data_IF_210373486157
#
_entry.id   IF_210373486157
#
_cell.length_a   1.000
_cell.length_b   1.000
_cell.length_c   1.000
_cell.angle_alpha   90.00
_cell.angle_beta   90.00
_cell.angle_gamma   90.00
#
_symmetry.space_group_name_H-M   'P 1'
#
loop_
_entity.id
_entity.type
_entity.pdbx_description
1 polymer ?
#
# COMPACT_ATOMS: atom_id res chain seq x y z
N UNK A 1 -31.19 -19.40 -20.23
CA UNK A 1 -30.91 -19.32 -19.06
C UNK A 1 -29.69 -19.56 -18.58
N UNK A 2 -28.32 -19.43 -19.23
CA UNK A 2 -27.45 -19.50 -19.30
C UNK A 2 -26.41 -18.19 -19.20
N UNK A 3 -27.25 -17.26 -20.23
CA UNK A 3 -26.47 -15.51 -20.32
C UNK A 3 -26.30 -14.74 -19.14
N UNK A 4 -27.84 -14.97 -18.36
CA UNK A 4 -27.72 -14.16 -16.98
C UNK A 4 -26.42 -14.22 -15.65
N UNK A 5 -26.38 -15.28 -15.77
CA UNK A 5 -25.27 -15.91 -14.62
C UNK A 5 -23.81 -15.51 -15.26
N UNK A 6 -23.56 -15.64 -16.66
CA UNK A 6 -21.78 -15.23 -16.99
C UNK A 6 -21.92 -13.58 -16.95
N UNK A 7 -23.04 -12.93 -17.34
CA UNK A 7 -22.94 -11.48 -17.06
C UNK A 7 -22.91 -10.60 -16.04
N UNK A 8 -23.44 -11.42 -14.79
CA UNK A 8 -23.39 -11.38 -13.33
C UNK A 8 -22.09 -11.63 -12.55
N UNK A 9 -21.32 -12.55 -13.21
CA UNK A 9 -20.03 -12.86 -12.89
C UNK A 9 -18.91 -11.93 -13.21
N UNK A 10 -19.15 -11.36 -14.64
CA UNK A 10 -18.61 -10.52 -14.95
C UNK A 10 -18.25 -9.01 -15.09
N UNK A 11 -19.80 -8.48 -14.83
CA UNK A 11 -19.94 -7.60 -13.85
C UNK A 11 -18.84 -7.07 -12.50
N UNK A 12 -19.34 -8.30 -12.16
CA UNK A 12 -18.33 -8.42 -10.41
C UNK A 12 -16.82 -8.46 -10.73
N UNK A 13 -16.30 -9.07 -11.47
CA UNK A 13 -15.09 -8.82 -11.48
C UNK A 13 -14.41 -7.60 -12.51
N UNK A 14 -15.19 -7.07 -13.41
CA UNK A 14 -14.59 -5.55 -13.66
C UNK A 14 -14.81 -4.87 -12.70
N UNK A 15 -16.08 -4.49 -11.98
CA UNK A 15 -16.22 -3.46 -10.96
C UNK A 15 -15.18 -3.70 -9.69
N UNK A 16 -15.07 -4.70 -9.47
CA UNK A 16 -13.68 -4.83 -8.35
C UNK A 16 -12.77 -4.95 -8.71
N UNK A 17 -12.06 -4.79 -10.56
CA UNK A 17 -10.71 -4.00 -10.67
C UNK A 17 -10.80 -2.58 -10.72
N UNK A 18 -11.75 -1.82 -11.33
CA UNK A 18 -11.57 -0.74 -10.89
C UNK A 18 -11.71 0.27 -9.99
N UNK A 19 -11.96 -0.38 -8.71
CA UNK A 19 -11.64 0.41 -7.50
C UNK A 19 -10.10 -0.13 -7.02
N UNK A 20 -9.59 -1.30 -7.21
CA UNK A 20 -8.31 -1.31 -7.28
C UNK A 20 -7.49 -0.38 -8.09
N UNK A 21 -7.55 -0.93 -9.68
CA UNK A 21 -6.80 0.45 -10.57
C UNK A 21 -7.29 1.51 -9.83
N UNK A 22 -8.17 2.53 -10.08
CA UNK A 22 -8.50 3.65 -9.17
C UNK A 22 -7.82 3.97 -8.05
N UNK A 23 -7.39 3.31 -7.09
CA UNK A 23 -6.55 3.20 -5.96
C UNK A 23 -5.19 3.34 -5.92
N UNK A 24 -4.66 2.24 -7.00
CA UNK A 24 -3.16 2.29 -7.66
C UNK A 24 -3.22 3.96 -8.36
N UNK A 25 -4.02 4.42 -9.04
CA UNK A 25 -3.97 5.61 -9.68
C UNK A 25 -3.75 6.44 -8.86
N UNK A 26 -4.32 6.38 -7.64
CA UNK A 26 -4.12 7.87 -6.67
C UNK A 26 -2.91 7.64 -6.17
N UNK A 27 -2.36 6.25 -5.63
CA UNK A 27 -0.86 6.33 -5.23
C UNK A 27 -0.16 6.71 -6.05
N UNK A 28 -0.32 6.23 -7.19
CA UNK A 28 0.94 6.58 -8.58
C UNK A 28 0.76 8.50 -8.69
N UNK A 29 -0.40 9.04 -8.36
CA UNK A 29 -0.49 10.39 -8.84
C UNK A 29 -0.20 11.02 -7.66
N UNK A 30 -0.14 10.56 -5.70
CA UNK A 30 0.36 11.51 -5.06
C UNK A 30 2.17 10.91 -4.58
N UNK A 31 2.86 9.93 -5.16
CA UNK A 31 4.16 9.44 -5.44
C UNK A 31 5.09 10.13 -6.30
N UNK A 32 4.29 10.93 -7.43
CA UNK A 32 4.25 11.58 -8.63
C UNK A 32 4.75 13.16 -8.19
N UNK A 33 3.68 12.98 -7.52
CA UNK A 33 3.90 14.37 -6.92
C UNK A 33 4.69 14.74 -5.73
N UNK A 34 4.96 13.91 -5.07
CA UNK A 34 5.96 13.59 -3.92
C UNK A 34 7.73 14.05 -4.68
N UNK A 35 7.46 13.19 -5.70
CA UNK A 35 8.41 13.07 -6.62
C UNK A 35 9.32 14.69 -6.94
N UNK A 36 8.55 15.58 -7.99
CA UNK A 36 8.22 16.99 -8.40
C UNK A 36 8.27 17.95 -7.45
N UNK A 37 7.63 17.84 -6.04
CA UNK A 37 8.15 18.29 -4.91
C UNK A 37 9.64 18.49 -4.42
N UNK A 38 10.01 17.44 -4.58
CA UNK A 38 11.32 16.88 -4.16
C UNK A 38 12.36 17.82 -5.28
N UNK A 39 11.82 17.25 -6.47
CA UNK A 39 12.56 18.04 -7.33
C UNK A 39 13.13 19.54 -7.36
N UNK A 40 11.93 20.31 -7.38
CA UNK A 40 11.95 21.55 -7.62
C UNK A 40 11.99 22.35 -6.09
N UNK A 41 12.40 21.22 -4.76
CA UNK A 41 13.23 22.11 -3.82
C UNK A 41 11.12 22.33 -2.76
N UNK A 42 10.29 21.91 -3.12
CA UNK A 42 9.04 21.81 -2.15
C UNK A 42 9.39 21.11 -1.07
N UNK A 43 9.90 20.10 -1.35
CA UNK A 43 10.04 19.33 0.18
C UNK A 43 11.67 18.43 -0.06
N UNK A 44 12.21 17.97 0.82
CA UNK A 44 13.16 17.94 1.12
C UNK A 44 13.03 16.34 0.68
N UNK A 45 14.21 15.69 -0.18
CA UNK A 45 14.55 14.12 -0.15
C UNK A 45 15.08 13.01 0.54
N UNK A 46 14.95 13.89 1.81
CA UNK A 46 15.05 12.75 2.62
C UNK A 46 14.19 13.19 4.07
N UNK A 47 13.97 12.38 4.79
CA UNK A 47 13.48 12.57 6.13
C UNK A 47 14.42 11.69 7.36
N UNK A 48 14.27 12.29 8.47
CA UNK A 48 15.00 11.63 9.54
C UNK A 48 14.48 10.50 10.19
N UNK A 49 15.23 9.55 10.85
CA UNK A 49 14.28 8.13 11.05
C UNK A 49 13.07 8.37 12.38
N UNK A 50 13.43 9.68 13.21
CA UNK A 50 12.43 9.98 13.87
C UNK A 50 10.93 10.68 13.16
N UNK A 51 11.29 11.49 12.43
CA UNK A 51 10.34 12.18 11.41
C UNK A 51 9.23 10.41 10.74
N UNK A 52 9.49 9.59 10.27
CA UNK A 52 9.77 8.49 9.71
C UNK A 52 8.58 7.60 11.01
N UNK A 53 9.38 7.87 11.58
CA UNK A 53 8.28 6.80 13.20
C UNK A 53 7.35 7.83 13.56
N UNK A 54 7.16 9.11 13.55
CA UNK A 54 6.07 9.59 13.32
C UNK A 54 4.98 9.52 12.55
N UNK A 55 5.31 9.45 11.43
CA UNK A 55 4.66 9.11 9.81
C UNK A 55 4.20 8.12 10.07
N UNK A 56 4.89 7.14 10.39
CA UNK A 56 4.64 5.78 9.57
C UNK A 56 4.63 4.59 11.09
N UNK A 57 4.96 4.87 11.90
CA UNK A 57 5.26 4.11 13.34
C UNK A 57 6.57 3.51 13.00
N UNK A 58 6.87 2.97 14.89
CA UNK A 58 8.32 2.70 14.78
C UNK A 58 8.36 1.03 14.16
N UNK A 59 7.02 0.74 14.46
CA UNK A 59 7.53 -1.25 14.28
C UNK A 59 7.47 -1.38 12.76
N UNK A 60 6.78 0.07 11.89
CA UNK A 60 6.78 -0.43 10.42
C UNK A 60 8.39 -0.18 9.86
N UNK A 61 8.70 0.98 10.17
CA UNK A 61 10.19 1.95 9.51
C UNK A 61 10.85 0.99 9.98
N UNK A 62 11.34 0.58 11.46
CA UNK A 62 12.42 -0.74 12.00
C UNK A 62 11.95 -2.32 11.00
N UNK A 63 11.07 -2.37 10.23
CA UNK A 63 10.42 -3.66 9.69
C UNK A 63 11.39 -3.35 8.20
N UNK A 64 11.08 -2.23 7.72
CA UNK A 64 11.29 -2.15 6.29
C UNK A 64 12.98 -1.71 6.01
N UNK A 65 13.51 -1.39 7.27
CA UNK A 65 14.75 -1.25 7.71
C UNK A 65 15.76 -2.60 7.85
N UNK A 66 15.11 -2.93 8.35
CA UNK A 66 15.57 -4.60 8.32
C UNK A 66 15.92 -5.37 7.55
N UNK A 67 14.05 -5.63 6.98
CA UNK A 67 13.98 -6.23 5.48
C UNK A 67 14.89 -5.54 4.38
N UNK A 68 15.74 -4.43 4.45
CA UNK A 68 16.24 -3.79 3.45
C UNK A 68 15.98 -3.48 2.25
N UNK A 69 14.59 -2.52 3.05
CA UNK A 69 13.32 -2.07 2.16
C UNK A 69 14.18 -0.25 1.71
N UNK A 70 14.34 -0.07 2.75
CA UNK A 70 14.90 1.40 2.97
C UNK A 70 16.14 1.51 2.87
N UNK A 71 17.15 2.09 1.84
CA UNK A 71 18.62 2.86 2.00
C UNK A 71 18.39 3.31 3.26
N UNK A 72 19.34 3.55 3.99
CA UNK A 72 19.92 4.31 5.11
C UNK A 72 21.02 4.94 4.48
N UNK A 73 21.19 6.11 4.22
CA UNK A 73 22.66 6.95 4.03
C UNK A 73 22.82 7.75 6.03
N UNK A 74 23.67 7.12 6.35
CA UNK A 74 24.17 7.69 7.59
C UNK A 74 25.78 8.48 7.08
N UNK A 75 24.92 10.33 7.72
CA UNK A 75 25.75 11.24 7.50
C UNK A 75 27.01 10.90 8.25
N UNK A 76 27.29 10.21 9.83
CA UNK A 76 28.34 10.18 10.40
C UNK A 76 28.34 8.76 11.40
N UNK A 77 29.30 7.89 11.91
CA UNK A 77 29.13 6.94 12.26
C UNK A 77 28.80 7.45 13.89
N UNK A 78 28.06 6.98 14.09
CA UNK A 78 27.55 6.40 15.72
C UNK A 78 26.42 7.21 15.93
N UNK A 79 25.46 8.38 15.55
CA UNK A 79 24.06 8.81 15.69
C UNK A 79 22.94 8.84 14.95
N UNK A 80 22.30 7.62 15.94
CA UNK A 80 20.59 7.28 14.60
C UNK A 80 19.66 8.62 14.62
N UNK A 81 19.94 9.87 14.96
CA UNK A 81 19.01 10.68 14.86
C UNK A 81 19.63 11.52 13.31
N UNK A 82 20.81 11.23 12.65
CA UNK A 82 21.75 12.15 11.25
C UNK A 82 21.16 10.60 10.49
N UNK A 83 21.06 9.63 10.62
CA UNK A 83 20.15 8.60 9.65
C UNK A 83 19.27 9.60 8.55
N UNK A 84 19.33 10.00 7.34
CA UNK A 84 19.03 10.04 5.98
C UNK A 84 17.90 8.87 5.60
N UNK A 85 16.60 8.88 5.36
CA UNK A 85 15.84 7.62 4.46
C UNK A 85 15.45 8.42 3.44
N UNK A 86 15.48 7.83 2.52
CA UNK A 86 14.82 8.65 0.87
C UNK A 86 13.37 8.70 1.03
N UNK A 87 12.93 10.13 0.77
CA UNK A 87 11.79 10.25 1.40
C UNK A 87 10.68 9.64 -0.27
N UNK A 88 11.11 9.42 -1.33
CA UNK A 88 10.82 8.64 -2.23
C UNK A 88 10.34 7.44 -1.83
N UNK A 89 11.47 6.50 -1.36
CA UNK A 89 11.18 5.32 -1.17
C UNK A 89 10.08 4.96 -0.03
N UNK A 90 10.32 5.43 1.17
CA UNK A 90 9.62 5.38 2.18
C UNK A 90 8.20 6.03 1.81
N UNK A 91 7.80 6.70 1.18
CA UNK A 91 6.32 7.36 0.75
C UNK A 91 5.92 6.01 -0.25
N UNK A 92 6.70 5.53 -1.16
CA UNK A 92 6.27 4.33 -2.39
C UNK A 92 6.40 3.03 -1.06
N UNK A 93 7.01 2.46 -0.41
CA UNK A 93 6.87 1.58 0.79
C UNK A 93 5.39 1.87 1.51
N UNK A 94 4.78 2.70 2.31
CA UNK A 94 3.86 3.05 2.92
C UNK A 94 2.13 2.91 1.81
N UNK A 95 2.98 3.47 0.96
CA UNK A 95 1.43 3.37 0.18
C UNK A 95 1.07 2.14 -0.93
N UNK A 96 2.52 1.13 -0.89
CA UNK A 96 2.35 -0.23 -1.31
C UNK A 96 2.11 -1.34 0.24
N UNK A 97 1.94 -0.80 0.96
CA UNK A 97 1.49 -1.77 2.21
C UNK A 97 0.33 -1.34 2.00
N UNK A 98 -0.35 -0.22 2.16
CA UNK A 98 -1.51 0.23 2.06
C UNK A 98 -2.81 -0.32 1.28
N UNK A 99 -1.79 -0.34 -0.36
CA UNK A 99 -2.57 -1.23 -1.41
C UNK A 99 -2.86 -3.12 -1.19
N UNK A 100 -1.71 -3.92 -0.34
CA UNK A 100 -1.46 -4.89 0.21
C UNK A 100 -2.29 -5.21 0.89
N UNK A 101 -2.80 -4.37 2.14
CA UNK A 101 -3.81 -4.17 2.85
C UNK A 101 -5.40 -4.43 2.59
N UNK A 102 -5.59 -3.31 1.23
CA UNK A 102 -6.75 -3.20 1.09
C UNK A 102 -6.83 -5.23 0.31
N UNK A 103 -6.15 -4.92 -0.66
CA UNK A 103 -6.39 -6.80 -1.60
C UNK A 103 -6.46 -7.52 -0.46
N UNK A 104 -6.20 -7.49 0.57
CA UNK A 104 -5.96 -8.71 1.56
C UNK A 104 -7.51 -8.84 2.13
N UNK A 105 -7.78 -7.40 2.48
CA UNK A 105 -9.14 -7.21 3.36
C UNK A 105 -10.34 -7.83 1.98
N UNK A 106 -10.34 -7.87 0.88
CA UNK A 106 -11.38 -7.65 -0.44
C UNK A 106 -11.11 -9.49 -0.59
N UNK A 107 -9.76 -9.91 -0.70
CA UNK A 107 -9.97 -11.45 -0.51
C UNK A 107 -10.56 -11.97 0.50
N UNK A 108 -10.83 -11.61 2.22
CA UNK A 108 -10.93 -12.00 2.84
C UNK A 108 -12.78 -11.68 2.89
N UNK A 109 -13.13 -10.82 2.48
CA UNK A 109 -14.74 -10.47 2.07
C UNK A 109 -15.34 -11.71 1.25
N UNK A 110 -14.78 -11.78 -0.04
CA UNK A 110 -14.84 -13.07 -0.58
C UNK A 110 -15.19 -14.17 -0.50
N UNK A 111 -14.36 -14.40 0.54
CA UNK A 111 -13.72 -15.77 0.84
C UNK A 111 -15.02 -16.34 1.89
N UNK A 112 -15.44 -15.22 2.66
CA UNK A 112 -16.98 -15.15 3.71
C UNK A 112 -18.19 -15.03 3.16
N UNK A 113 -18.35 -14.46 1.66
CA UNK A 113 -19.39 -14.57 1.29
C UNK A 113 -19.23 -15.91 0.50
N UNK A 114 -18.35 -16.30 0.29
CA UNK A 114 -18.31 -18.11 -0.65
C UNK A 114 -18.59 -19.10 0.63
N UNK A 115 -18.18 -19.03 1.81
CA UNK A 115 -18.51 -20.00 2.73
C UNK A 115 -20.28 -19.77 3.44
N UNK A 116 -20.73 -18.46 3.24
CA UNK A 116 -22.04 -18.39 3.75
C UNK A 116 -22.58 -18.84 2.54
N UNK A 117 -22.39 -18.48 1.01
CA UNK A 117 -23.13 -19.46 0.40
C UNK A 117 -23.02 -20.52 0.01
N UNK A 118 -21.87 -21.65 0.28
CA UNK A 118 -22.15 -22.70 0.89
C UNK A 118 -22.71 -23.74 1.85
N UNK A 119 -22.66 -22.97 3.03
CA UNK A 119 -23.38 -23.44 4.04
C UNK A 119 -25.07 -23.31 4.00
N UNK A 120 -25.46 -22.17 3.09
CA UNK A 120 -27.24 -22.19 2.98
C UNK A 120 -26.99 -23.18 1.90
N UNK A 121 -26.79 -23.63 0.91
CA UNK A 121 -26.54 -25.05 0.53
C UNK A 121 -26.68 -26.38 0.43
N UNK A 122 -26.14 -26.26 1.78
CA UNK A 122 -26.26 -27.40 2.84
C UNK A 122 -27.61 -28.33 3.78
N UNK A 123 -28.63 -27.22 3.87
CA UNK A 123 -29.66 -27.07 4.69
C UNK A 123 -31.30 -27.16 4.14
N UNK A 124 -31.12 -27.37 2.42
CA UNK A 124 -32.30 -27.64 1.55
C UNK A 124 -31.90 -28.93 0.96
#
# INVERSE_FOLDING_TARGET
MISLLATQSRDVTLVENQSTIAKVLRSMAKLTATEMLTMTGGLKPYISKAEAYKMYGRGKVDKWISDGHLSISQDEVGTSSKMRINRGEIEALAEADDLLSYQIEKDNESRAKEKIAKSGKRSA
#
